data_IF_634386744112
#
_entry.id   IF_634386744112
#
_cell.length_a   1.000
_cell.length_b   1.000
_cell.length_c   1.000
_cell.angle_alpha   90.00
_cell.angle_beta   90.00
_cell.angle_gamma   90.00
#
_symmetry.space_group_name_H-M   'P 1'
#
loop_
_entity.id
_entity.type
_entity.pdbx_description
1 polymer ?
#
# COMPACT_ATOMS: atom_id res chain seq x y z
N UNK A 1 23.89 17.76 20.21
CA UNK A 1 23.37 16.78 21.08
C UNK A 1 22.31 17.56 21.98
N UNK A 2 21.66 18.26 22.07
CA UNK A 2 20.51 18.65 22.31
C UNK A 2 19.16 18.03 21.67
N UNK A 3 19.39 18.05 19.68
CA UNK A 3 18.38 17.27 19.35
C UNK A 3 18.27 15.97 19.09
N UNK A 4 19.82 15.32 19.51
CA UNK A 4 19.66 14.00 19.50
C UNK A 4 18.69 13.25 20.93
N UNK A 5 19.73 13.95 22.06
CA UNK A 5 18.99 13.97 23.28
C UNK A 5 16.99 13.57 23.25
N UNK A 6 16.90 14.69 22.50
CA UNK A 6 15.27 14.89 22.46
C UNK A 6 14.39 14.01 21.90
N UNK A 7 15.23 13.89 21.16
CA UNK A 7 14.67 12.75 19.28
C UNK A 7 14.68 10.67 20.45
N UNK A 8 15.66 10.80 21.15
CA UNK A 8 16.26 9.87 22.02
C UNK A 8 15.34 9.55 22.86
N UNK A 9 14.64 10.81 23.55
CA UNK A 9 13.40 11.02 24.50
C UNK A 9 12.23 10.53 24.25
N UNK A 10 11.82 11.37 23.01
CA UNK A 10 10.45 10.96 21.99
C UNK A 10 10.19 9.74 21.71
N UNK A 11 11.05 9.10 21.26
CA UNK A 11 11.37 7.33 20.75
C UNK A 11 10.76 6.90 21.77
N UNK A 12 11.63 6.94 23.24
CA UNK A 12 11.50 6.23 24.80
C UNK A 12 9.83 6.35 25.17
N UNK A 13 9.37 7.36 25.27
CA UNK A 13 8.05 7.93 25.40
C UNK A 13 6.78 7.02 24.73
N UNK A 14 7.27 7.44 23.16
CA UNK A 14 6.54 6.21 21.78
C UNK A 14 6.49 4.53 22.28
N UNK A 15 7.25 4.30 22.43
CA UNK A 15 8.12 2.63 22.91
C UNK A 15 7.41 2.55 24.17
N UNK A 16 7.15 3.38 25.31
CA UNK A 16 6.45 3.28 26.68
C UNK A 16 5.23 2.73 26.31
N UNK A 17 4.41 4.06 25.40
CA UNK A 17 2.61 3.84 24.74
C UNK A 17 2.44 2.78 24.34
N UNK A 18 3.33 2.47 23.25
CA UNK A 18 3.08 1.42 22.60
C UNK A 18 3.21 -0.01 23.18
N UNK A 19 4.05 -0.24 24.26
CA UNK A 19 3.71 -1.18 25.26
C UNK A 19 2.88 -0.97 26.29
N UNK A 20 1.76 -0.52 26.44
CA UNK A 20 0.73 -0.25 27.06
C UNK A 20 1.35 0.32 28.44
N UNK A 21 2.38 1.13 28.59
CA UNK A 21 2.77 1.87 29.93
C UNK A 21 3.96 0.56 30.57
N UNK A 22 3.68 -0.63 29.44
CA UNK A 22 5.05 -1.39 30.14
C UNK A 22 6.36 -1.25 29.98
N UNK A 23 6.55 -0.83 31.64
CA UNK A 23 8.18 -0.23 31.56
C UNK A 23 9.06 -1.51 31.45
N UNK A 24 8.96 -2.84 31.45
CA UNK A 24 10.19 -3.90 31.50
C UNK A 24 10.00 -4.01 30.10
N UNK A 25 8.96 -4.51 29.44
CA UNK A 25 8.39 -4.50 27.81
C UNK A 25 9.27 -3.54 26.85
N UNK A 26 8.61 -1.89 27.54
CA UNK A 26 9.19 -1.13 26.69
C UNK A 26 10.90 -0.33 27.08
N UNK A 27 11.45 -1.13 28.02
CA UNK A 27 12.80 -1.13 28.09
C UNK A 27 13.31 -2.31 27.39
N UNK A 28 13.00 -3.26 27.34
CA UNK A 28 13.24 -4.33 26.24
C UNK A 28 13.45 -3.67 24.97
N UNK A 29 12.31 -3.20 24.32
CA UNK A 29 12.49 -2.59 22.86
C UNK A 29 13.53 -1.10 22.54
N UNK A 30 13.60 -0.62 24.04
CA UNK A 30 14.84 -0.01 23.71
C UNK A 30 16.01 -0.60 23.70
N UNK A 31 16.39 -1.10 24.60
CA UNK A 31 17.58 -1.71 24.27
C UNK A 31 17.75 -2.62 22.85
N UNK A 32 17.15 -3.13 22.47
CA UNK A 32 17.09 -3.39 21.38
C UNK A 32 17.01 -2.61 19.89
N UNK A 33 16.53 -1.18 20.28
CA UNK A 33 16.60 -0.05 19.28
C UNK A 33 18.64 0.11 19.15
N UNK A 34 18.23 0.33 20.32
CA UNK A 34 19.83 0.92 20.84
C UNK A 34 21.11 -0.64 20.31
N UNK A 35 20.74 -1.58 19.51
CA UNK A 35 21.84 -2.42 19.15
C UNK A 35 22.83 -3.26 19.82
N UNK A 36 21.90 -3.05 21.17
CA UNK A 36 22.66 -4.32 22.51
C UNK A 36 22.37 -5.35 21.78
N UNK A 37 21.98 -6.15 21.02
CA UNK A 37 22.08 -7.43 20.50
C UNK A 37 21.34 -7.89 19.81
N UNK A 38 22.45 -8.11 18.33
CA UNK A 38 22.57 -8.43 16.97
C UNK A 38 21.90 -9.58 16.83
N UNK A 39 21.60 -10.43 17.82
CA UNK A 39 21.16 -12.03 17.73
C UNK A 39 19.57 -11.79 17.74
N UNK A 40 19.36 -10.85 18.57
CA UNK A 40 17.50 -11.10 18.64
C UNK A 40 17.14 -9.41 17.65
N UNK A 41 17.86 -9.07 16.93
CA UNK A 41 17.39 -8.30 15.65
C UNK A 41 17.22 -9.12 14.95
N UNK A 42 17.21 -10.28 14.37
CA UNK A 42 16.96 -11.16 13.11
C UNK A 42 15.83 -11.92 13.76
N UNK A 43 15.30 -11.98 15.13
CA UNK A 43 14.16 -12.56 15.89
C UNK A 43 13.10 -11.73 15.95
N UNK A 44 13.09 -10.39 16.05
CA UNK A 44 11.95 -9.62 16.53
C UNK A 44 11.80 -9.17 14.53
N UNK A 45 12.43 -9.41 13.64
CA UNK A 45 12.42 -9.10 11.92
C UNK A 45 11.47 -10.04 11.93
N UNK A 46 11.79 -10.96 12.33
CA UNK A 46 10.59 -12.86 12.22
C UNK A 46 9.25 -12.38 13.10
N UNK A 47 9.47 -11.65 13.71
CA UNK A 47 7.56 -10.68 14.76
C UNK A 47 6.71 -10.90 13.80
N UNK A 48 5.97 -11.18 13.41
CA UNK A 48 4.80 -11.29 12.71
C UNK A 48 4.30 -9.65 12.23
N UNK A 49 4.45 -9.46 10.74
CA UNK A 49 3.98 -8.41 10.46
C UNK A 49 2.83 -7.87 11.03
N UNK A 50 2.90 -6.30 11.91
CA UNK A 50 1.61 -5.68 12.57
C UNK A 50 0.96 -5.24 11.72
N UNK A 51 -0.36 -5.57 11.85
CA UNK A 51 -1.59 -5.29 10.84
C UNK A 51 -1.53 -3.76 10.78
N UNK A 52 -1.80 -3.00 10.08
CA UNK A 52 -1.64 -1.28 10.13
C UNK A 52 -1.57 -0.30 8.68
N UNK A 53 -2.07 0.61 9.26
CA UNK A 53 -1.37 1.72 7.61
C UNK A 53 0.11 1.93 7.83
N UNK A 54 1.28 2.36 7.43
CA UNK A 54 2.23 3.15 7.77
C UNK A 54 2.49 3.98 6.00
N UNK A 55 3.14 5.24 6.63
CA UNK A 55 4.13 6.28 6.02
C UNK A 55 4.88 5.58 5.57
N UNK A 56 4.94 5.79 4.15
CA UNK A 56 6.74 5.12 4.09
C UNK A 56 7.87 6.31 3.45
N UNK A 57 8.53 6.72 3.51
CA UNK A 57 9.65 7.68 3.89
C UNK A 57 10.53 7.74 2.49
N UNK A 58 10.98 8.84 2.24
CA UNK A 58 12.08 8.12 0.84
C UNK A 58 13.01 7.81 1.15
N UNK A 59 13.62 7.78 2.97
CA UNK A 59 15.11 6.98 3.41
C UNK A 59 14.53 5.76 3.15
N UNK A 60 13.54 4.74 3.34
CA UNK A 60 12.74 3.89 3.04
C UNK A 60 12.51 3.73 4.63
N UNK A 61 12.48 4.24 5.47
CA UNK A 61 11.79 3.75 6.49
C UNK A 61 10.38 3.89 6.76
N UNK A 62 9.30 3.32 7.56
CA UNK A 62 8.29 3.13 7.69
C UNK A 62 7.54 3.37 8.86
N UNK A 63 6.20 4.28 9.59
CA UNK A 63 6.32 4.58 10.39
C UNK A 63 4.53 4.45 10.55
N UNK A 64 4.13 3.63 11.64
CA UNK A 64 3.12 3.22 11.74
C UNK A 64 2.34 4.60 11.90
N UNK A 65 0.85 4.62 11.28
CA UNK A 65 0.01 5.86 11.20
C UNK A 65 -0.80 5.72 11.85
N UNK A 66 -1.54 6.51 13.15
CA UNK A 66 -2.70 6.05 14.08
C UNK A 66 -3.56 6.90 13.96
N UNK A 67 -3.63 8.00 12.86
CA UNK A 67 -4.82 9.46 12.37
C UNK A 67 -3.96 10.80 13.21
N UNK A 68 -4.40 11.62 12.16
CA UNK A 68 -3.55 12.70 12.86
C UNK A 68 -4.00 13.53 14.42
N UNK A 69 -4.73 13.02 15.64
CA UNK A 69 -5.46 13.23 16.26
C UNK A 69 -4.83 12.27 17.51
N UNK A 70 -3.53 11.98 17.38
CA UNK A 70 -2.45 11.31 17.97
C UNK A 70 -1.55 12.27 18.13
N UNK A 71 -1.09 11.71 19.48
CA UNK A 71 0.43 12.61 20.10
C UNK A 71 1.76 11.82 19.11
N UNK A 72 1.58 11.02 18.56
CA UNK A 72 2.33 10.66 17.92
C UNK A 72 3.42 11.75 16.85
N UNK A 73 4.46 12.09 16.66
CA UNK A 73 5.32 12.84 16.23
C UNK A 73 5.73 12.00 15.22
N UNK A 74 5.69 12.18 13.73
CA UNK A 74 5.94 11.76 12.76
C UNK A 74 7.34 12.43 12.26
N UNK A 75 8.20 11.42 11.53
CA UNK A 75 9.15 12.23 10.82
C UNK A 75 9.39 13.00 9.71
N UNK A 76 9.69 14.30 9.81
CA UNK A 76 9.68 15.65 8.91
C UNK A 76 10.25 14.94 7.29
N UNK A 77 10.98 13.65 7.37
CA UNK A 77 11.26 13.25 5.96
C UNK A 77 9.49 13.02 5.07
N UNK A 78 9.66 13.05 3.54
CA UNK A 78 8.96 13.11 2.19
C UNK A 78 8.39 11.79 2.61
N UNK A 79 6.80 12.07 3.12
CA UNK A 79 6.18 10.34 2.88
C UNK A 79 6.28 9.92 1.12
N UNK A 80 6.43 9.45 0.63
CA UNK A 80 6.33 8.47 -0.68
C UNK A 80 5.56 7.59 -1.53
N UNK A 81 4.69 6.90 -0.32
CA UNK A 81 3.74 5.90 0.01
C UNK A 81 3.08 5.77 1.01
N UNK A 82 2.03 5.20 1.21
CA UNK A 82 1.01 4.79 1.99
C UNK A 82 0.90 3.08 2.12
N UNK A 83 1.64 3.00 3.03
CA UNK A 83 1.80 0.70 3.38
C UNK A 83 0.33 0.54 4.16
N UNK A 84 -0.01 -0.45 3.44
CA UNK A 84 -1.53 -1.48 4.72
C UNK A 84 -0.61 -2.69 4.88
N UNK A 85 -0.67 -3.29 6.04
CA UNK A 85 -0.17 -4.45 6.44
C UNK A 85 -1.86 -5.28 7.26
N UNK A 86 -2.25 -6.04 6.46
CA UNK A 86 -3.55 -7.10 6.64
C UNK A 86 -3.48 -8.21 6.20
N UNK A 87 -3.70 -9.09 7.28
CA UNK A 87 -3.76 -10.53 7.55
C UNK A 87 -2.63 -11.27 6.11
N UNK A 88 -1.70 -11.02 6.43
CA UNK A 88 -0.34 -11.43 5.69
C UNK A 88 -0.13 -10.20 4.43
N UNK A 89 -1.00 -9.95 3.99
CA UNK A 89 -0.67 -8.98 2.72
C UNK A 89 -0.02 -7.86 3.02
N UNK A 90 0.49 -7.47 2.25
CA UNK A 90 1.41 -5.53 2.13
C UNK A 90 1.27 -4.89 0.73
N UNK A 91 0.72 -3.55 1.28
CA UNK A 91 0.95 -2.89 -0.12
C UNK A 91 1.47 -1.61 0.30
N UNK A 92 2.61 -1.31 -0.54
CA UNK A 92 2.63 0.60 -0.66
C UNK A 92 1.70 1.74 -1.24
N UNK A 93 0.56 1.78 -1.54
CA UNK A 93 0.08 2.80 -2.10
C UNK A 93 0.47 3.98 -2.75
N UNK A 94 0.75 4.44 -3.67
CA UNK A 94 1.00 5.45 -4.42
C UNK A 94 0.71 6.36 -3.80
N UNK A 95 0.75 7.67 -3.54
CA UNK A 95 0.12 9.11 -2.87
C UNK A 95 -0.93 9.72 -4.27
N UNK A 96 -0.68 9.83 -5.67
CA UNK A 96 -1.17 10.02 -6.59
C UNK A 96 -1.90 9.53 -7.87
N UNK A 97 -2.45 9.47 -7.93
CA UNK A 97 -3.27 8.78 -9.62
C UNK A 97 -2.38 8.80 -10.31
N UNK A 98 -2.09 8.18 -11.38
CA UNK A 98 -0.83 8.36 -12.64
C UNK A 98 -1.33 9.41 -13.52
N UNK A 99 -2.92 9.39 -13.37
CA UNK A 99 -3.58 10.54 -14.78
C UNK A 99 -4.66 11.18 -13.50
N UNK A 100 -4.28 12.66 -14.42
CA UNK A 100 -5.49 13.79 -13.65
C UNK A 100 -6.70 13.61 -14.13
N UNK A 101 -7.07 12.40 -15.28
CA UNK A 101 -8.20 11.96 -15.39
C UNK A 101 -8.37 10.68 -15.26
N UNK A 102 -9.87 10.37 -15.41
CA UNK A 102 -9.82 8.96 -15.68
C UNK A 102 -9.85 8.54 -17.31
N UNK A 103 -9.07 7.05 -17.38
CA UNK A 103 -8.56 6.48 -18.85
C UNK A 103 -9.06 5.18 -19.22
N UNK A 104 -8.65 4.80 -20.27
CA UNK A 104 -9.06 3.02 -20.75
C UNK A 104 -7.84 2.67 -20.04
N UNK A 105 -7.37 1.60 -19.54
CA UNK A 105 -6.64 1.12 -19.24
C UNK A 105 -5.63 0.19 -19.78
N UNK A 106 -6.19 -0.18 -21.52
CA UNK A 106 -5.17 -0.49 -22.72
C UNK A 106 -5.55 0.03 -23.94
N UNK A 107 -4.80 0.08 -24.87
CA UNK A 107 -5.05 0.70 -26.08
C UNK A 107 -5.19 -0.53 -27.49
N UNK A 108 -5.66 -1.57 -27.14
CA UNK A 108 -6.21 -2.82 -27.70
C UNK A 108 -6.77 -3.40 -26.77
N UNK A 109 -7.77 -4.74 -27.67
CA UNK A 109 -8.06 -5.55 -26.96
C UNK A 109 -6.98 -6.77 -27.47
N UNK A 110 -6.68 -7.88 -26.72
CA UNK A 110 -5.92 -9.10 -26.87
C UNK A 110 -7.13 -10.03 -27.29
N UNK A 111 -7.15 -10.93 -27.85
CA UNK A 111 -7.69 -12.09 -28.37
C UNK A 111 -7.21 -13.15 -27.60
N UNK A 112 -6.29 -13.15 -27.02
CA UNK A 112 -5.33 -14.65 -26.77
C UNK A 112 -6.33 -14.86 -25.06
N UNK A 113 -7.13 -15.88 -25.38
CA UNK A 113 -7.60 -16.47 -24.31
C UNK A 113 -6.56 -17.58 -23.76
N UNK A 114 -5.85 -16.87 -23.00
CA UNK A 114 -4.40 -17.38 -22.12
C UNK A 114 -5.00 -18.08 -20.81
N UNK A 115 -6.28 -18.24 -20.64
CA UNK A 115 -6.56 -18.94 -19.36
C UNK A 115 -6.68 -18.32 -17.73
N UNK A 116 -6.20 -16.61 -17.55
CA UNK A 116 -5.99 -16.29 -16.65
C UNK A 116 -7.37 -15.60 -16.36
N UNK A 117 -8.02 -15.46 -17.27
CA UNK A 117 -9.64 -14.59 -16.86
C UNK A 117 -10.00 -15.00 -15.57
N UNK A 118 -10.43 -14.04 -14.69
CA UNK A 118 -11.10 -14.55 -13.50
C UNK A 118 -12.91 -13.82 -13.60
N UNK A 119 -13.45 -14.14 -14.66
CA UNK A 119 -14.85 -13.81 -14.66
C UNK A 119 -16.01 -14.31 -13.78
N UNK A 120 -15.69 -14.99 -12.38
CA UNK A 120 -16.39 -15.09 -11.04
C UNK A 120 -15.74 -14.16 -10.52
N UNK A 121 -16.29 -13.59 -9.72
CA UNK A 121 -16.36 -12.33 -8.64
C UNK A 121 -15.65 -12.89 -7.52
N UNK A 122 -15.96 -14.84 -6.82
CA UNK A 122 -14.65 -15.23 -6.04
C UNK A 122 -13.68 -15.41 -6.22
N UNK A 123 -13.76 -15.60 -7.76
CA UNK A 123 -12.18 -16.16 -8.05
C UNK A 123 -11.22 -14.44 -8.59
N UNK A 124 -11.87 -13.23 -8.66
CA UNK A 124 -11.45 -12.37 -8.84
C UNK A 124 -10.76 -11.70 -7.66
N UNK A 125 -11.36 -12.22 -6.50
CA UNK A 125 -11.27 -11.71 -4.65
C UNK A 125 -10.09 -12.56 -4.01
N UNK A 126 -9.46 -13.70 -5.19
CA UNK A 126 -9.00 -14.64 -4.15
C UNK A 126 -7.27 -14.14 -5.60
N UNK A 127 -7.46 -13.33 -6.31
CA UNK A 127 -6.27 -13.21 -6.97
C UNK A 127 -5.63 -12.09 -6.55
N UNK A 128 -4.57 -11.99 -6.15
CA UNK A 128 -3.39 -11.03 -5.37
C UNK A 128 -1.70 -11.01 -6.23
N UNK A 129 -2.15 -11.71 -7.10
CA UNK A 129 -1.12 -11.69 -8.18
C UNK A 129 -1.25 -10.03 -9.39
N UNK A 130 -0.87 -8.87 -8.84
CA UNK A 130 -1.28 -7.65 -9.34
C UNK A 130 0.10 -7.33 -10.25
N UNK A 131 1.19 -7.94 -9.88
CA UNK A 131 2.63 -7.62 -10.33
C UNK A 131 2.46 -8.18 -11.99
N UNK A 132 2.41 -9.61 -11.60
CA UNK A 132 2.16 -10.35 -12.84
C UNK A 132 0.96 -10.09 -13.57
N UNK A 133 -0.34 -9.46 -13.33
CA UNK A 133 -1.11 -9.49 -14.56
C UNK A 133 -1.33 -7.63 -14.59
N UNK A 134 -0.24 -7.39 -14.25
CA UNK A 134 0.07 -5.93 -14.79
C UNK A 134 1.38 -6.39 -16.05
N UNK A 135 2.21 -7.16 -15.84
CA UNK A 135 2.85 -7.10 -16.69
C UNK A 135 1.77 -8.41 -18.48
N UNK A 136 0.65 -8.87 -18.00
CA UNK A 136 0.36 -9.50 -19.03
C UNK A 136 -0.60 -8.34 -19.39
N UNK A 137 -0.87 -7.14 -19.01
CA UNK A 137 -1.32 -6.12 -19.69
C UNK A 137 -0.43 -5.37 -20.44
N UNK A 138 0.64 -5.34 -20.20
CA UNK A 138 1.82 -4.28 -20.96
C UNK A 138 2.08 -5.03 -22.07
N UNK A 139 1.81 -6.47 -22.39
CA UNK A 139 2.07 -7.11 -23.52
C UNK A 139 0.57 -7.19 -24.35
N UNK A 140 -0.32 -6.54 -24.00
CA UNK A 140 -1.98 -6.26 -24.38
C UNK A 140 -1.88 -5.02 -24.46
N UNK A 141 -0.69 -3.73 -24.47
CA UNK A 141 -0.54 -2.31 -24.79
C UNK A 141 -1.32 -1.43 -23.71
N UNK A 142 -0.55 -1.90 -22.25
CA UNK A 142 -0.80 -0.71 -21.45
C UNK A 142 -1.14 0.50 -21.93
N UNK A 143 -2.13 1.63 -21.56
CA UNK A 143 -2.17 3.15 -22.28
C UNK A 143 -1.34 3.86 -21.71
N UNK A 144 -0.39 4.58 -22.83
CA UNK A 144 0.59 5.51 -22.86
C UNK A 144 1.16 6.15 -21.58
N UNK A 145 0.08 6.65 -20.70
CA UNK A 145 -0.10 7.43 -19.37
C UNK A 145 -0.07 6.57 -18.65
N UNK A 146 0.14 5.74 -18.52
CA UNK A 146 0.23 4.48 -17.48
C UNK A 146 1.54 4.04 -16.97
N UNK A 147 2.49 5.59 -16.51
CA UNK A 147 3.78 5.04 -16.62
C UNK A 147 4.16 4.41 -15.31
N UNK A 148 4.51 3.22 -14.95
CA UNK A 148 5.12 2.20 -13.88
C UNK A 148 6.74 2.83 -13.63
N UNK A 149 6.97 2.52 -12.16
CA UNK A 149 7.79 3.00 -11.91
C UNK A 149 9.08 1.21 -11.51
N UNK A 150 10.16 1.25 -11.23
CA UNK A 150 10.27 -0.32 -10.63
C UNK A 150 9.98 -0.58 -9.71
N UNK A 151 9.13 -2.07 -9.64
CA UNK A 151 8.03 -2.46 -8.45
C UNK A 151 6.96 -1.58 -8.38
N UNK A 152 6.43 -0.39 -9.38
CA UNK A 152 5.18 -0.60 -9.30
C UNK A 152 4.41 -1.14 -9.96
N UNK A 153 3.15 -1.18 -9.87
CA UNK A 153 1.81 -2.07 -10.36
C UNK A 153 0.39 -1.62 -10.54
N UNK A 154 -0.46 -2.02 -11.38
CA UNK A 154 -1.66 -1.91 -11.24
C UNK A 154 -2.30 -3.06 -10.00
N UNK A 155 -2.86 -2.92 -9.04
CA UNK A 155 -3.44 -3.67 -7.81
C UNK A 155 -4.55 -4.68 -8.82
N UNK A 156 -4.90 -5.58 -8.04
CA UNK A 156 -5.85 -6.90 -8.79
C UNK A 156 -7.25 -5.81 -7.64
N UNK A 157 -8.59 -6.72 -8.54
CA UNK A 157 -9.33 -6.28 -7.78
C UNK A 157 -9.24 -6.98 -5.91
N UNK A 158 -8.91 -7.57 -5.53
CA UNK A 158 -8.95 -8.11 -4.24
C UNK A 158 -7.50 -7.17 -3.47
N UNK A 159 -6.65 -6.75 -3.74
CA UNK A 159 -6.16 -5.77 -3.79
C UNK A 159 -6.76 -4.42 -3.38
N UNK A 160 -7.15 -3.88 -4.36
CA UNK A 160 -8.19 -3.20 -4.19
C UNK A 160 -9.21 -2.50 -3.27
N UNK A 161 -9.90 -4.42 -2.99
CA UNK A 161 -10.76 -4.31 -1.78
C UNK A 161 -10.08 -4.01 -0.72
N UNK A 162 -9.13 -4.43 -0.24
CA UNK A 162 -8.07 -4.47 1.02
C UNK A 162 -7.91 -2.89 1.32
N UNK A 163 -7.81 -2.06 0.27
CA UNK A 163 -7.52 -0.54 0.38
C UNK A 163 -8.32 0.15 0.73
N UNK A 164 -9.87 -0.71 -0.13
CA UNK A 164 -11.48 0.16 0.42
C UNK A 164 -11.46 0.06 1.66
N UNK A 165 -11.31 -1.43 2.25
CA UNK A 165 -11.75 -1.75 3.26
C UNK A 165 -11.03 -1.08 4.42
N UNK A 166 -10.05 -0.21 4.00
CA UNK A 166 -9.40 0.60 5.20
C UNK A 166 -9.55 1.88 4.78
N UNK A 167 -9.83 2.59 3.56
CA UNK A 167 -10.08 3.56 2.58
C UNK A 167 -10.26 4.85 3.57
N UNK A 168 -10.97 4.88 5.21
CA UNK A 168 -10.92 6.14 5.41
C UNK A 168 -9.87 6.41 6.17
N UNK A 169 -9.05 6.15 7.03
CA UNK A 169 -7.34 5.80 7.21
C UNK A 169 -6.58 6.08 6.17
N UNK A 170 -6.77 5.28 5.61
CA UNK A 170 -5.95 5.34 4.35
C UNK A 170 -5.79 7.38 3.81
N UNK A 171 -7.15 7.12 3.39
CA UNK A 171 -7.40 8.80 3.04
C UNK A 171 -6.73 9.73 4.07
N UNK A 172 -6.84 9.80 4.95
CA UNK A 172 -6.57 10.51 6.66
C UNK A 172 -5.21 10.40 6.49
N UNK A 173 -4.40 9.14 5.65
CA UNK A 173 -2.72 9.13 5.76
C UNK A 173 -2.53 10.24 4.66
N UNK A 174 -2.95 9.56 3.39
CA UNK A 174 -3.01 10.32 2.32
C UNK A 174 -2.88 12.03 2.31
N UNK A 175 -3.94 12.49 3.22
CA UNK A 175 -4.43 13.84 3.28
C UNK A 175 -3.07 14.58 4.48
N UNK A 176 -2.50 14.08 4.98
CA UNK A 176 -1.18 14.34 6.05
C UNK A 176 -0.15 14.35 4.98
N UNK A 177 0.03 13.03 3.81
CA UNK A 177 1.29 13.29 3.03
C UNK A 177 1.05 13.91 1.90
N UNK A 178 0.10 15.00 1.81
CA UNK A 178 -0.20 15.66 0.61
C UNK A 178 -0.50 14.73 -0.63
N UNK A 179 -1.06 13.41 -0.25
CA UNK A 179 -1.94 12.94 -1.70
C UNK A 179 -3.03 13.14 -2.01
N UNK A 180 -3.60 12.73 -2.32
CA UNK A 180 -4.79 12.43 -3.97
C UNK A 180 -5.74 11.03 -2.80
N UNK A 181 -6.82 11.84 -2.06
CA UNK A 181 -8.15 10.64 -1.75
C UNK A 181 -8.20 9.74 -2.83
N UNK A 182 -8.69 8.83 -2.42
CA UNK A 182 -9.53 7.44 -3.41
C UNK A 182 -10.42 8.00 -3.47
N UNK A 183 -11.09 7.99 -4.38
CA UNK A 183 -12.63 8.00 -4.45
C UNK A 183 -12.91 8.06 -6.40
N UNK A 184 -14.10 7.90 -6.83
CA UNK A 184 -14.96 7.07 -7.71
C UNK A 184 -13.99 5.68 -7.89
N UNK A 185 -14.54 5.42 -9.53
CA UNK A 185 -13.77 4.14 -10.00
C UNK A 185 -12.23 3.99 -10.48
N UNK A 186 -11.70 2.86 -10.27
CA UNK A 186 -10.24 2.23 -9.82
C UNK A 186 -10.52 0.84 -10.98
N UNK A 187 -9.40 1.36 -11.92
CA UNK A 187 -9.07 0.02 -12.26
C UNK A 187 -8.37 -1.12 -11.74
N UNK A 188 -8.46 -2.35 -11.92
CA UNK A 188 -7.89 -3.42 -11.08
C UNK A 188 -6.95 -3.80 -12.61
N UNK A 189 -5.86 -4.84 -11.73
CA UNK A 189 -5.48 -5.26 -13.03
C UNK A 189 -5.91 -6.69 -13.38
N UNK A 190 -7.24 -7.04 -12.67
CA UNK A 190 -7.87 -8.48 -12.84
C UNK A 190 -8.63 -8.34 -14.19
N UNK A 191 -7.98 -9.40 -14.94
CA UNK A 191 -9.29 -9.58 -16.15
C UNK A 191 -10.04 -9.81 -16.23
N UNK A 192 -11.36 -9.51 -16.73
CA UNK A 192 -12.59 -10.23 -16.33
C UNK A 192 -12.58 -11.26 -17.81
N UNK A 193 -12.32 -10.90 -18.53
CA UNK A 193 -12.03 -11.25 -19.92
C UNK A 193 -11.38 -10.70 -21.16
N UNK A 194 -11.54 -11.05 -22.38
CA UNK A 194 -10.54 -10.74 -23.20
C UNK A 194 -10.59 -9.15 -23.40
N UNK A 195 -12.12 -8.70 -23.43
CA UNK A 195 -12.61 -7.68 -23.28
C UNK A 195 -12.50 -6.24 -22.22
N UNK A 196 -12.46 -7.15 -21.44
CA UNK A 196 -13.14 -6.62 -19.90
C UNK A 196 -12.04 -6.50 -18.58
N UNK A 197 -12.21 -6.08 -17.66
CA UNK A 197 -11.12 -5.72 -16.47
C UNK A 197 -12.14 -5.44 -15.44
N UNK A 198 -11.82 -5.72 -14.60
CA UNK A 198 -12.35 -5.56 -13.25
C UNK A 198 -12.12 -4.48 -12.44
N UNK A 199 -12.99 -3.37 -12.13
CA UNK A 199 -12.83 -2.21 -11.75
C UNK A 199 -13.90 -2.16 -9.83
N UNK A 200 -13.40 -1.18 -9.37
CA UNK A 200 -13.95 -1.21 -7.96
C UNK A 200 -14.35 0.69 -7.94
N UNK A 201 -15.55 0.86 -7.21
CA UNK A 201 -16.17 1.91 -6.83
C UNK A 201 -15.90 2.71 -5.46
N UNK A 202 -14.74 3.32 -5.56
CA UNK A 202 -14.47 3.42 -3.84
C UNK A 202 -15.50 4.43 -2.84
N UNK A 203 -16.82 4.89 -3.25
CA UNK A 203 -17.04 5.48 -2.49
C UNK A 203 -18.23 4.43 -2.10
N UNK A 204 -18.64 3.10 -2.46
CA UNK A 204 -19.79 2.19 -1.90
C UNK A 204 -18.74 0.80 -2.04
N UNK A 205 -18.13 0.43 -2.32
CA UNK A 205 -17.26 -0.66 -2.64
C UNK A 205 -17.87 -1.46 -3.54
N UNK A 206 -18.93 -1.12 -4.58
CA UNK A 206 -19.25 -2.03 -5.68
C UNK A 206 -18.34 -2.02 -6.77
N UNK A 207 -17.82 -3.46 -7.03
CA UNK A 207 -17.21 -4.02 -7.92
C UNK A 207 -18.17 -4.23 -9.64
N UNK A 208 -17.65 -3.59 -10.69
CA UNK A 208 -17.84 -4.29 -11.79
C UNK A 208 -17.22 -4.41 -12.53
N UNK A 209 -17.18 -5.07 -14.30
CA UNK A 209 -16.47 -5.10 -14.85
C UNK A 209 -16.61 -4.45 -16.20
N UNK A 210 -15.52 -3.67 -17.12
CA UNK A 210 -15.63 -2.24 -17.76
C UNK A 210 -14.81 -2.92 -19.01
N UNK A 211 -14.93 -2.16 -20.02
CA UNK A 211 -14.44 -2.44 -20.94
C UNK A 211 -12.97 -1.54 -21.27
N UNK A 212 -11.78 -2.34 -21.55
CA UNK A 212 -10.34 -1.78 -21.60
C UNK A 212 -10.09 -1.03 -22.30
N UNK A 213 -10.68 -0.47 -23.27
CA UNK A 213 -10.13 0.55 -24.33
C UNK A 213 -11.62 1.63 -24.50
N UNK A 214 -12.57 1.40 -24.16
CA UNK A 214 -13.85 2.26 -24.58
C UNK A 214 -13.94 2.66 -22.95
N UNK A 215 -14.32 1.94 -21.79
CA UNK A 215 -14.78 2.61 -19.92
C UNK A 215 -13.49 3.43 -20.03
N UNK A 216 -13.82 4.79 -18.87
CA UNK A 216 -12.65 4.97 -18.26
C UNK A 216 -12.61 4.66 -16.89
N UNK A 217 -11.48 4.71 -16.24
CA UNK A 217 -11.49 4.74 -14.81
C UNK A 217 -10.08 5.38 -14.31
N UNK A 218 -9.43 5.65 -13.18
CA UNK A 218 -8.73 5.88 -12.44
C UNK A 218 -7.51 4.66 -12.33
N UNK A 219 -6.27 5.40 -12.05
CA UNK A 219 -5.29 4.42 -11.82
C UNK A 219 -4.74 4.52 -10.50
N UNK A 220 -4.80 3.78 -9.40
CA UNK A 220 -3.65 4.05 -8.34
C UNK A 220 -2.71 2.98 -8.60
N UNK A 221 -1.50 3.46 -8.63
CA UNK A 221 -0.41 2.38 -8.28
C UNK A 221 -0.55 1.74 -7.12
N UNK A 222 0.28 0.67 -7.02
CA UNK A 222 0.68 0.00 -5.77
C UNK A 222 2.46 -0.39 -6.48
N UNK A 223 2.99 -0.77 -4.97
CA UNK A 223 4.27 -1.66 -4.63
C UNK A 223 4.18 -2.73 -4.08
N UNK A 224 4.89 -3.47 -3.94
CA UNK A 224 5.00 -4.59 -2.66
C UNK A 224 5.93 -3.99 -1.84
N UNK A 225 5.21 -4.31 -0.64
CA UNK A 225 5.56 -3.71 0.71
C UNK A 225 6.40 -4.63 1.61
N UNK A 226 7.84 -4.48 1.41
CA UNK A 226 8.27 -5.85 2.56
C UNK A 226 9.09 -4.69 3.75
N UNK A 227 8.30 -5.06 4.84
CA UNK A 227 8.73 -4.22 6.22
C UNK A 227 10.14 -5.13 6.31
N UNK A 228 11.06 -6.25 5.49
CA UNK A 228 12.10 -6.41 6.00
C UNK A 228 13.19 -5.56 5.11
N UNK A 229 12.87 -5.15 3.82
CA UNK A 229 13.64 -4.02 3.35
C UNK A 229 13.38 -2.48 3.26
N UNK A 230 12.49 -2.20 4.29
CA UNK A 230 12.23 -0.83 5.19
C UNK A 230 11.76 -0.80 6.82
N UNK A 231 13.07 -0.25 7.11
CA UNK A 231 12.93 0.24 8.59
C UNK A 231 12.11 1.04 8.89
N UNK A 232 11.16 0.26 10.21
CA UNK A 232 10.24 0.20 10.98
C UNK A 232 10.75 0.91 12.09
N UNK A 233 10.25 2.12 12.00
CA UNK A 233 10.41 2.79 13.00
C UNK A 233 8.93 2.94 14.01
N UNK A 234 8.82 1.84 15.16
CA UNK A 234 7.84 1.67 16.28
C UNK A 234 7.98 3.24 17.30
#
# INVERSE_FOLDING_TARGET
>A
MDMEINNAMQMRMTLLKETGYDVEKSQKCWDFVQGNNETKKQELFNSKLIDGIYLIFTNGNAVRYYGENTDTIYPIDKVVYIGIIQNNHSLAIALQDVCKHENTITTTLSQNNNGYYKDKYKDAMQDWDGMRNTERLKHKGLYRAIQLKDGEYIPTLAELYLIYLNQEIINEAMCFAGGQELKGWYWSSTEYGATDVWSLYFNDGYSSYNNKVEDSCRVRLVSTFLPNTVKILN
#
